data_IF_044899958160
#
_entry.id   IF_044899958160
#
_cell.length_a   1.000
_cell.length_b   1.000
_cell.length_c   1.000
_cell.angle_alpha   90.00
_cell.angle_beta   90.00
_cell.angle_gamma   90.00
#
_symmetry.space_group_name_H-M   'P 1'
#
loop_
_entity.id
_entity.type
_entity.pdbx_description
1 polymer ?
#
# COMPACT_ATOMS: atom_id res chain seq x y z
N UNK A 1 45.28 -31.57 -2.28
CA UNK A 1 45.72 -30.17 -2.72
C UNK A 1 46.76 -30.28 -3.57
N UNK A 2 46.24 -29.51 -4.78
CA UNK A 2 46.88 -29.28 -5.99
C UNK A 2 48.20 -28.79 -6.41
N UNK A 3 49.75 -28.98 -5.83
CA UNK A 3 50.62 -28.43 -5.81
C UNK A 3 50.86 -27.46 -7.11
N UNK A 4 50.52 -28.37 -8.50
CA UNK A 4 50.96 -27.53 -9.85
C UNK A 4 49.90 -26.28 -9.50
N UNK A 5 48.54 -26.11 -8.99
CA UNK A 5 47.96 -24.98 -9.01
C UNK A 5 48.34 -23.51 -8.18
N UNK A 6 49.26 -23.68 -7.26
CA UNK A 6 50.06 -22.85 -5.95
C UNK A 6 51.58 -22.50 -6.75
N UNK A 7 51.95 -23.62 -7.70
CA UNK A 7 53.21 -23.63 -8.22
C UNK A 7 53.18 -22.46 -9.54
N UNK A 8 51.59 -22.41 -10.14
CA UNK A 8 51.03 -21.56 -11.09
C UNK A 8 50.56 -20.27 -10.36
N UNK A 9 50.58 -20.28 -9.72
CA UNK A 9 49.77 -19.23 -8.72
C UNK A 9 51.38 -17.84 -7.98
N UNK A 10 52.06 -18.97 -7.52
CA UNK A 10 53.40 -18.32 -7.24
C UNK A 10 54.17 -17.69 -9.01
N UNK A 11 54.24 -18.29 -9.92
CA UNK A 11 55.06 -18.15 -11.18
C UNK A 11 54.29 -16.93 -11.49
N UNK A 12 52.79 -17.29 -11.92
CA UNK A 12 52.17 -15.59 -12.32
C UNK A 12 51.95 -14.40 -11.47
N UNK A 13 52.48 -14.36 -10.38
CA UNK A 13 52.41 -13.46 -9.61
C UNK A 13 53.87 -13.18 -9.21
N UNK A 14 54.94 -13.73 -9.42
CA UNK A 14 56.41 -13.48 -9.79
C UNK A 14 56.34 -12.62 -11.55
N UNK A 15 55.66 -13.10 -12.88
CA UNK A 15 55.62 -12.28 -13.89
C UNK A 15 55.03 -10.73 -13.83
N UNK A 16 54.54 -10.49 -12.67
CA UNK A 16 54.23 -8.90 -12.67
C UNK A 16 55.39 -8.05 -12.72
N UNK A 17 55.66 -8.02 -14.37
CA UNK A 17 56.74 -6.86 -14.57
C UNK A 17 56.27 -5.71 -14.34
N UNK A 18 56.58 -4.83 -13.29
CA UNK A 18 56.98 -3.37 -13.38
C UNK A 18 57.13 -2.94 -14.90
N UNK A 19 55.92 -2.12 -15.25
CA UNK A 19 56.33 -1.61 -16.74
C UNK A 19 57.76 -0.67 -16.83
N UNK A 20 59.16 -1.45 -16.67
CA UNK A 20 60.25 -0.50 -16.96
C UNK A 20 59.73 0.25 -18.00
N UNK A 21 59.86 1.62 -17.85
CA UNK A 21 59.98 2.73 -19.00
C UNK A 21 61.47 2.88 -19.58
N UNK A 22 61.07 1.97 -20.81
CA UNK A 22 62.37 1.44 -21.83
C UNK A 22 62.52 3.30 -22.13
N UNK A 23 63.91 3.87 -21.14
CA UNK A 23 63.94 5.31 -22.23
C UNK A 23 64.20 5.63 -23.40
N UNK A 24 64.42 4.55 -24.28
CA UNK A 24 64.57 3.88 -25.74
C UNK A 24 63.50 2.90 -26.05
N UNK A 25 62.61 3.61 -26.98
CA UNK A 25 61.97 2.25 -27.92
C UNK A 25 61.79 2.80 -29.09
N UNK A 26 62.38 1.40 -30.16
CA UNK A 26 62.46 1.29 -31.50
C UNK A 26 61.59 1.79 -32.25
N UNK A 27 61.59 2.59 -33.34
CA UNK A 27 60.63 3.27 -34.15
C UNK A 27 59.67 2.51 -34.30
N UNK A 28 59.74 1.01 -35.07
CA UNK A 28 59.23 0.14 -35.55
C UNK A 28 58.25 0.14 -34.44
N UNK A 29 59.11 -0.46 -33.15
CA UNK A 29 58.09 -0.72 -31.66
C UNK A 29 57.39 0.46 -31.26
N UNK A 30 57.36 2.10 -31.86
CA UNK A 30 56.52 3.17 -31.41
C UNK A 30 55.97 2.95 -32.31
N UNK A 31 55.68 2.63 -33.80
CA UNK A 31 54.78 2.57 -34.46
C UNK A 31 53.31 1.50 -34.35
N UNK A 32 54.27 0.59 -34.29
CA UNK A 32 53.15 -1.15 -33.63
C UNK A 32 52.32 -0.36 -32.81
N UNK A 33 52.69 0.46 -31.10
CA UNK A 33 52.33 0.97 -30.23
C UNK A 33 50.89 1.94 -30.84
N UNK A 34 51.64 2.76 -31.89
CA UNK A 34 50.59 3.52 -32.49
C UNK A 34 49.79 3.18 -33.59
N UNK A 35 49.87 1.83 -33.86
CA UNK A 35 48.97 1.25 -34.59
C UNK A 35 48.07 0.27 -33.85
N UNK A 36 48.37 -0.35 -33.00
CA UNK A 36 47.30 -0.79 -31.91
C UNK A 36 46.50 0.36 -30.97
N UNK A 37 47.07 1.38 -30.77
CA UNK A 37 46.26 2.48 -29.88
C UNK A 37 45.23 2.99 -30.83
N UNK A 38 45.56 3.57 -32.14
CA UNK A 38 44.47 3.48 -33.32
C UNK A 38 43.21 2.82 -33.62
N UNK A 39 44.01 1.46 -33.44
CA UNK A 39 42.67 -0.02 -33.64
C UNK A 39 41.90 -0.55 -32.41
N UNK A 40 42.70 0.33 -31.17
CA UNK A 40 42.00 0.16 -30.16
C UNK A 40 40.65 0.86 -29.68
N UNK A 41 41.12 2.05 -30.55
CA UNK A 41 40.35 3.20 -30.42
C UNK A 41 39.07 3.47 -31.36
N UNK A 42 39.59 3.11 -32.57
CA UNK A 42 38.64 2.33 -33.79
C UNK A 42 37.70 1.34 -32.92
N UNK A 43 37.84 0.46 -32.52
CA UNK A 43 37.22 -0.79 -31.80
C UNK A 43 36.21 -0.36 -30.83
N UNK A 44 36.84 0.39 -30.17
CA UNK A 44 36.00 1.66 -29.08
C UNK A 44 35.17 2.40 -29.81
N UNK A 45 35.19 2.96 -30.19
CA UNK A 45 34.17 3.79 -30.92
C UNK A 45 32.93 3.08 -31.99
N UNK A 46 33.55 1.80 -32.39
CA UNK A 46 32.34 1.10 -33.56
C UNK A 46 31.43 0.24 -32.10
N UNK A 47 31.86 -0.06 -31.01
CA UNK A 47 31.35 -0.87 -29.77
C UNK A 47 30.64 0.08 -29.29
N UNK A 48 30.48 1.57 -29.29
CA UNK A 48 29.96 2.48 -28.33
C UNK A 48 29.00 2.95 -29.66
N UNK A 49 28.87 3.21 -30.90
CA UNK A 49 28.13 3.41 -31.90
C UNK A 49 27.01 2.18 -31.99
N UNK A 50 27.34 0.95 -31.67
CA UNK A 50 27.12 -0.30 -31.59
C UNK A 50 25.82 -0.34 -30.86
N UNK A 51 26.55 0.28 -29.45
CA UNK A 51 26.03 -0.19 -27.93
C UNK A 51 24.50 1.61 -28.11
N UNK A 52 25.14 2.35 -28.37
CA UNK A 52 24.09 3.70 -28.70
C UNK A 52 23.04 3.08 -29.64
N UNK A 53 23.35 1.90 -30.69
CA UNK A 53 22.02 1.74 -31.80
C UNK A 53 21.31 1.01 -30.59
N UNK A 54 21.92 -0.13 -30.57
CA UNK A 54 20.99 -1.27 -29.77
C UNK A 54 20.34 -0.42 -28.76
N UNK A 55 20.59 0.59 -27.93
CA UNK A 55 20.03 1.00 -26.94
C UNK A 55 19.02 1.77 -27.71
N UNK A 56 18.76 2.39 -28.85
CA UNK A 56 17.96 2.81 -29.28
C UNK A 56 16.96 1.99 -29.95
N UNK A 57 17.43 1.35 -30.58
CA UNK A 57 16.44 -0.37 -31.13
C UNK A 57 15.44 -0.67 -29.68
N UNK A 58 16.18 -0.42 -28.46
CA UNK A 58 15.06 -1.32 -27.11
C UNK A 58 14.46 -0.10 -26.68
N UNK A 59 14.87 0.71 -26.59
CA UNK A 59 13.79 2.01 -26.15
C UNK A 59 12.41 1.97 -27.28
N UNK A 60 12.76 1.91 -28.79
CA UNK A 60 12.15 2.01 -30.18
C UNK A 60 11.08 0.95 -29.64
N UNK A 61 11.52 -0.31 -29.16
CA UNK A 61 10.96 -1.44 -29.23
C UNK A 61 10.17 -1.52 -27.53
N UNK A 62 10.32 -0.66 -26.71
CA UNK A 62 9.89 -0.84 -25.52
C UNK A 62 8.44 0.02 -25.54
N UNK A 63 8.68 1.63 -25.99
CA UNK A 63 7.35 2.55 -26.78
C UNK A 63 6.76 1.88 -27.55
N UNK A 64 7.12 0.85 -28.79
CA UNK A 64 6.38 0.39 -29.39
C UNK A 64 5.62 -0.54 -28.31
N UNK A 65 5.96 -1.48 -28.08
CA UNK A 65 4.96 -2.53 -26.26
C UNK A 65 4.33 -1.76 -25.71
N UNK A 66 4.82 -0.50 -25.06
CA UNK A 66 3.78 0.14 -24.71
C UNK A 66 2.62 0.63 -25.04
N UNK A 67 2.38 0.84 -26.59
CA UNK A 67 1.81 1.96 -27.82
C UNK A 67 0.45 0.77 -27.93
N UNK A 68 1.07 -0.27 -28.09
CA UNK A 68 0.49 -1.92 -28.49
C UNK A 68 -0.56 -1.74 -26.54
N UNK A 69 -0.40 -2.03 -25.57
CA UNK A 69 -0.40 -1.65 -24.14
C UNK A 69 -1.79 -0.90 -24.24
N UNK A 70 -1.16 0.10 -24.18
CA UNK A 70 -2.31 1.38 -24.79
C UNK A 70 -3.10 0.97 -24.93
N UNK A 71 -3.44 0.61 -26.40
CA UNK A 71 -4.75 0.42 -27.78
C UNK A 71 -5.04 -0.90 -27.07
N UNK A 72 -4.22 -1.99 -26.89
CA UNK A 72 -5.15 -3.08 -26.20
C UNK A 72 -5.98 -2.45 -24.95
N UNK A 73 -5.68 -1.51 -23.90
CA UNK A 73 -6.54 -1.50 -23.03
C UNK A 73 -7.70 -0.29 -23.28
N UNK A 74 -7.66 0.42 -24.12
CA UNK A 74 -8.56 1.16 -25.12
C UNK A 74 -9.47 -0.09 -26.00
N UNK A 75 -8.97 -0.84 -26.37
CA UNK A 75 -10.38 -1.61 -26.81
C UNK A 75 -10.73 -2.43 -26.11
N UNK A 76 -9.85 -3.19 -25.05
CA UNK A 76 -11.00 -3.67 -24.03
C UNK A 76 -11.76 -2.93 -23.16
N UNK A 77 -11.71 -1.58 -22.56
CA UNK A 77 -12.68 -0.49 -22.43
C UNK A 77 -13.66 -0.36 -23.28
N UNK A 78 -13.20 -0.16 -24.84
CA UNK A 78 -14.36 0.01 -25.86
C UNK A 78 -15.70 -1.13 -25.87
N UNK A 79 -14.85 -2.59 -25.81
CA UNK A 79 -15.42 -3.78 -25.84
C UNK A 79 -16.36 -3.77 -24.38
N UNK A 80 -15.81 -3.74 -23.20
CA UNK A 80 -16.71 -3.59 -22.11
C UNK A 80 -17.87 -2.46 -22.11
N UNK A 81 -17.39 -1.38 -23.04
CA UNK A 81 -18.49 -0.01 -23.00
C UNK A 81 -19.51 -0.46 -23.94
N UNK A 82 -19.07 -1.10 -24.97
CA UNK A 82 -20.46 -1.97 -26.04
C UNK A 82 -20.99 -2.86 -25.55
N UNK A 83 -20.49 -3.84 -24.72
CA UNK A 83 -21.18 -4.66 -23.94
C UNK A 83 -22.05 -4.08 -22.91
N UNK A 84 -21.51 -2.86 -21.94
CA UNK A 84 -22.66 -2.39 -21.25
C UNK A 84 -23.79 -1.78 -21.87
N UNK A 85 -23.21 -0.64 -23.00
CA UNK A 85 -24.58 -0.27 -23.90
C UNK A 85 -25.29 -1.73 -24.22
N UNK A 86 -25.03 -2.51 -24.97
CA UNK A 86 -26.19 -4.20 -25.07
C UNK A 86 -27.03 -4.58 -24.17
N UNK A 87 -25.97 -4.60 -23.16
CA UNK A 87 -26.86 -5.23 -21.79
C UNK A 87 -28.12 -3.88 -21.26
N UNK A 88 -27.67 -2.97 -21.20
CA UNK A 88 -28.67 -2.17 -21.03
C UNK A 88 -30.40 -2.16 -22.11
N UNK A 89 -29.61 -1.80 -23.63
CA UNK A 89 -30.67 -2.25 -24.50
C UNK A 89 -31.34 -3.47 -24.43
N UNK A 90 -30.82 -4.61 -24.45
CA UNK A 90 -31.80 -5.58 -24.01
C UNK A 90 -32.53 -5.81 -22.81
N UNK A 91 -32.21 -4.96 -21.59
CA UNK A 91 -32.78 -4.92 -20.45
C UNK A 91 -33.77 -3.88 -20.83
N UNK A 92 -33.69 -2.51 -21.79
CA UNK A 92 -34.77 -1.79 -21.87
C UNK A 92 -35.69 -2.78 -23.26
N UNK A 93 -35.70 -3.66 -23.55
CA UNK A 93 -36.34 -4.33 -24.35
C UNK A 93 -37.01 -5.32 -23.97
N UNK A 94 -36.32 -5.87 -22.66
CA UNK A 94 -37.25 -6.81 -21.81
C UNK A 94 -38.03 -6.67 -20.86
N UNK A 95 -37.80 -4.81 -20.35
CA UNK A 95 -39.05 -4.39 -19.74
C UNK A 95 -39.85 -3.65 -21.14
N UNK A 96 -39.37 -3.15 -21.97
CA UNK A 96 -40.47 -2.76 -23.34
C UNK A 96 -41.53 -4.13 -23.46
N UNK A 97 -41.11 -5.38 -23.43
CA UNK A 97 -41.46 -6.64 -23.60
C UNK A 97 -42.78 -6.79 -22.23
N UNK A 98 -42.08 -7.11 -20.94
CA UNK A 98 -42.95 -7.21 -19.80
C UNK A 98 -43.85 -6.16 -19.80
N UNK A 99 -43.89 -4.21 -20.27
CA UNK A 99 -45.19 -3.77 -20.10
C UNK A 99 -45.97 -3.56 -21.03
N UNK A 100 -45.51 -4.49 -22.31
CA UNK A 100 -46.76 -5.09 -23.54
C UNK A 100 -47.10 -6.60 -23.29
N UNK A 101 -46.66 -7.59 -22.32
CA UNK A 101 -47.45 -8.35 -21.50
C UNK A 101 -46.75 -9.68 -22.84
N UNK A 102 -46.09 -9.42 -23.37
CA UNK A 102 -45.51 -10.49 -24.47
C UNK A 102 -44.15 -11.28 -23.75
N UNK A 103 -44.56 -12.64 -24.17
CA UNK A 103 -43.24 -13.32 -23.45
C UNK A 103 -42.06 -12.97 -23.82
N UNK A 104 -41.15 -13.47 -22.38
CA UNK A 104 -39.99 -12.81 -22.32
C UNK A 104 -39.17 -13.98 -23.43
N UNK A 105 -37.75 -13.47 -23.70
CA UNK A 105 -36.81 -14.17 -24.80
C UNK A 105 -36.37 -15.33 -24.13
N UNK A 106 -36.17 -16.28 -24.63
CA UNK A 106 -35.47 -17.19 -23.43
C UNK A 106 -33.76 -16.78 -23.17
N UNK A 107 -33.17 -17.01 -21.96
CA UNK A 107 -32.21 -16.95 -21.87
C UNK A 107 -31.04 -17.90 -23.01
N UNK A 108 -29.74 -17.32 -23.38
CA UNK A 108 -29.14 -17.94 -24.18
C UNK A 108 -28.10 -18.42 -22.84
N UNK A 109 -27.49 -19.65 -23.47
CA UNK A 109 -26.51 -20.03 -22.28
C UNK A 109 -25.77 -19.26 -21.81
N UNK A 110 -25.07 -18.10 -23.15
CA UNK A 110 -23.75 -17.68 -22.33
C UNK A 110 -24.51 -16.34 -21.09
N UNK A 111 -25.82 -15.90 -21.63
CA UNK A 111 -26.41 -14.98 -20.66
C UNK A 111 -26.90 -15.69 -19.13
N UNK A 112 -26.80 -17.50 -19.12
CA UNK A 112 -26.95 -17.94 -17.93
C UNK A 112 -25.65 -17.92 -17.39
N UNK A 113 -24.63 -18.31 -18.18
CA UNK A 113 -23.42 -18.36 -17.47
C UNK A 113 -22.48 -16.61 -16.87
N UNK A 114 -23.01 -15.82 -17.32
CA UNK A 114 -22.57 -14.50 -17.76
C UNK A 114 -23.93 -14.29 -15.81
N UNK A 115 -25.04 -14.44 -15.68
CA UNK A 115 -25.88 -14.81 -14.53
C UNK A 115 -25.32 -15.52 -13.54
N UNK A 116 -24.99 -16.30 -14.08
CA UNK A 116 -24.30 -17.29 -12.88
C UNK A 116 -22.96 -16.57 -12.16
N UNK A 117 -22.01 -16.35 -12.99
CA UNK A 117 -20.64 -15.29 -12.36
C UNK A 117 -21.14 -13.93 -12.31
N UNK A 118 -22.44 -13.30 -12.65
CA UNK A 118 -22.76 -12.20 -11.67
C UNK A 118 -23.15 -12.60 -11.03
N UNK A 119 -24.14 -13.41 -10.26
CA UNK A 119 -24.42 -13.88 -9.27
C UNK A 119 -23.55 -14.79 -8.19
N UNK A 120 -22.52 -15.24 -8.62
CA UNK A 120 -21.65 -15.62 -7.93
C UNK A 120 -20.36 -14.32 -7.64
N UNK A 121 -19.97 -13.12 -8.76
CA UNK A 121 -19.49 -12.24 -8.48
C UNK A 121 -20.66 -11.62 -7.09
N UNK A 122 -21.89 -10.99 -7.40
CA UNK A 122 -22.59 -10.44 -6.49
C UNK A 122 -22.42 -11.03 -5.36
N UNK A 123 -22.65 -12.84 -4.83
CA UNK A 123 -22.20 -13.00 -3.54
C UNK A 123 -21.31 -13.32 -3.18
N UNK A 124 -19.81 -12.87 -4.28
CA UNK A 124 -18.53 -12.91 -3.74
C UNK A 124 -18.72 -11.45 -3.53
N UNK A 125 -19.00 -10.32 -3.75
CA UNK A 125 -18.81 -8.84 -4.11
C UNK A 125 -19.44 -8.57 -2.29
N UNK A 126 -18.47 -8.52 -1.20
CA UNK A 126 -19.05 -8.65 -0.29
C UNK A 126 -19.43 -6.95 0.41
N UNK A 127 -20.64 -6.88 0.36
CA UNK A 127 -21.22 -5.27 0.75
C UNK A 127 -20.84 -4.45 1.73
N UNK A 128 -21.13 -3.05 1.96
CA UNK A 128 -20.66 -2.94 2.76
C UNK A 128 -21.66 -2.58 3.96
N UNK A 129 -22.56 -3.10 4.01
CA UNK A 129 -24.38 -3.48 4.58
C UNK A 129 -23.88 -4.23 5.23
N UNK A 130 -23.09 -5.81 5.42
CA UNK A 130 -22.58 -6.51 6.55
C UNK A 130 -21.86 -6.18 8.12
N UNK A 131 -20.81 -5.24 6.92
CA UNK A 131 -20.20 -4.46 8.16
C UNK A 131 -20.73 -3.81 9.09
N UNK A 132 -22.07 -3.64 9.49
CA UNK A 132 -22.42 -2.52 10.14
C UNK A 132 -23.66 -3.29 10.95
N UNK A 133 -23.50 -4.89 10.87
CA UNK A 133 -24.29 -5.41 11.03
C UNK A 133 -25.85 -5.22 10.98
N UNK A 134 -26.10 -4.63 9.84
CA UNK A 134 -27.33 -3.56 10.00
C UNK A 134 -28.46 -5.03 9.52
N UNK A 135 -28.36 -5.88 8.86
CA UNK A 135 -28.94 -7.56 9.14
C UNK A 135 -29.36 -7.58 7.23
N UNK A 136 -30.30 -8.77 7.24
CA UNK A 136 -30.65 -9.40 6.22
C UNK A 136 -31.56 -8.10 5.51
N UNK A 137 -32.47 -6.81 5.88
CA UNK A 137 -32.81 -5.90 5.30
C UNK A 137 -32.45 -5.32 4.77
N UNK A 138 -30.92 -4.91 5.14
CA UNK A 138 -29.94 -3.64 4.67
C UNK A 138 -29.22 -4.46 3.18
N UNK A 139 -29.32 -5.44 3.37
CA UNK A 139 -28.86 -6.78 2.16
C UNK A 139 -29.97 -6.32 0.83
N UNK A 140 -30.99 -6.16 1.09
CA UNK A 140 -32.04 -6.67 0.18
C UNK A 140 -32.80 -4.92 -0.27
N UNK A 141 -32.86 -4.97 -2.00
CA UNK A 141 -33.88 -4.32 -2.66
C UNK A 141 -34.68 -3.83 -1.84
N UNK A 142 -35.40 -2.67 -1.06
CA UNK A 142 -36.50 -2.54 0.12
C UNK A 142 -37.18 -2.08 -1.23
N UNK A 143 -38.54 -2.63 -1.38
CA UNK A 143 -39.43 -2.05 -2.09
C UNK A 143 -39.90 -0.65 -1.60
N UNK A 144 -39.76 0.53 -2.72
CA UNK A 144 -40.84 1.68 -2.15
C UNK A 144 -41.28 2.08 -1.01
N UNK A 145 -42.40 1.11 -1.03
CA UNK A 145 -43.66 1.14 -0.40
C UNK A 145 -43.41 1.19 1.71
N UNK A 146 -42.52 -0.06 1.55
CA UNK A 146 -41.86 -0.63 2.39
C UNK A 146 -40.68 0.31 3.17
N UNK A 147 -39.90 1.28 2.32
CA UNK A 147 -38.86 1.73 2.47
C UNK A 147 -39.57 3.52 2.86
N UNK A 148 -40.59 4.11 2.26
CA UNK A 148 -41.22 5.03 2.87
C UNK A 148 -41.85 4.94 4.27
N UNK A 149 -42.32 3.33 4.52
CA UNK A 149 -42.61 3.35 5.87
C UNK A 149 -41.70 2.97 6.99
N UNK A 150 -40.50 2.40 6.97
CA UNK A 150 -39.56 2.15 7.49
C UNK A 150 -38.55 4.16 7.65
N UNK A 151 -38.15 4.71 6.33
CA UNK A 151 -38.04 6.14 6.84
C UNK A 151 -39.13 6.46 8.09
N UNK A 152 -40.18 6.69 8.01
CA UNK A 152 -41.24 7.25 8.74
C UNK A 152 -41.22 6.42 10.40
N UNK A 153 -40.91 5.68 10.48
CA UNK A 153 -40.20 4.81 11.49
C UNK A 153 -39.14 5.54 12.20
N UNK A 154 -38.42 5.66 11.68
CA UNK A 154 -36.89 6.36 11.92
C UNK A 154 -37.09 8.54 12.25
N UNK A 155 -38.29 8.22 11.86
CA UNK A 155 -38.41 10.11 12.14
C UNK A 155 -37.52 10.53 10.69
N UNK A 156 -37.59 10.38 9.43
CA UNK A 156 -36.51 11.07 8.32
C UNK A 156 -38.06 11.29 7.23
N UNK A 157 -37.89 12.02 6.36
CA UNK A 157 -38.86 12.44 5.39
C UNK A 157 -38.91 11.05 4.17
N UNK A 158 -40.26 10.79 4.64
CA UNK A 158 -40.32 9.57 3.43
C UNK A 158 -39.56 10.03 1.71
N UNK A 159 -39.73 10.99 1.75
CA UNK A 159 -39.18 11.50 -0.01
C UNK A 159 -38.68 12.48 0.14
N UNK A 160 -37.04 12.91 -0.65
CA UNK A 160 -36.30 14.04 -1.02
C UNK A 160 -36.90 14.36 -2.33
N UNK A 161 -36.97 15.85 -2.61
CA UNK A 161 -37.10 16.38 -3.84
C UNK A 161 -35.71 16.23 -4.71
N UNK A 162 -36.24 15.02 -6.22
CA UNK A 162 -35.15 14.60 -6.61
C UNK A 162 -34.76 13.70 -6.61
N UNK A 163 -34.83 12.96 -5.78
CA UNK A 163 -33.88 11.52 -5.22
C UNK A 163 -34.39 10.53 -6.00
N UNK A 164 -33.80 9.36 -6.24
CA UNK A 164 -34.02 8.16 -6.79
C UNK A 164 -34.17 7.12 -5.50
N UNK A 165 -34.52 6.18 -5.96
CA UNK A 165 -34.77 4.62 -5.31
C UNK A 165 -33.86 4.47 -4.28
N UNK A 166 -32.44 4.33 -5.30
CA UNK A 166 -31.28 3.85 -4.90
C UNK A 166 -30.69 4.98 -3.73
N UNK A 167 -31.08 6.85 -4.09
CA UNK A 167 -30.90 7.52 -3.04
C UNK A 167 -31.49 7.13 -1.77
N UNK A 168 -32.64 7.11 -1.88
CA UNK A 168 -33.35 6.90 -0.93
C UNK A 168 -33.19 5.60 0.34
N UNK A 169 -32.78 4.43 -0.68
CA UNK A 169 -32.11 3.35 0.12
C UNK A 169 -31.07 3.55 0.71
N UNK A 170 -29.91 4.24 0.21
CA UNK A 170 -28.56 4.77 1.00
C UNK A 170 -28.76 5.96 2.13
N UNK A 171 -30.30 6.71 1.93
CA UNK A 171 -30.77 7.52 2.85
C UNK A 171 -31.06 6.83 4.38
N UNK A 172 -32.14 6.00 3.96
CA UNK A 172 -32.58 4.55 5.19
C UNK A 172 -31.76 3.89 5.66
N UNK A 173 -30.47 3.43 4.85
CA UNK A 173 -29.25 2.83 5.40
C UNK A 173 -28.80 3.63 6.58
N UNK A 174 -28.27 4.95 6.05
CA UNK A 174 -27.51 6.13 6.78
C UNK A 174 -28.48 6.32 8.14
N UNK A 175 -29.66 6.11 8.10
CA UNK A 175 -30.56 6.94 8.96
C UNK A 175 -30.80 5.34 10.00
N UNK A 176 -30.68 4.29 9.33
CA UNK A 176 -30.70 3.60 9.98
C UNK A 176 -29.58 3.03 11.02
N UNK A 177 -28.67 3.21 10.44
CA UNK A 177 -26.99 3.03 10.77
C UNK A 177 -26.65 4.39 12.25
N UNK A 178 -27.48 5.06 12.21
CA UNK A 178 -27.44 6.55 13.53
C UNK A 178 -28.31 6.45 13.96
N UNK A 179 -29.74 5.69 13.80
CA UNK A 179 -30.71 4.89 14.92
C UNK A 179 -29.81 3.48 15.74
N UNK A 180 -29.40 2.55 15.67
CA UNK A 180 -28.54 1.65 16.40
C UNK A 180 -27.67 2.39 16.95
N UNK A 181 -27.21 3.39 16.88
CA UNK A 181 -25.75 3.88 17.30
C UNK A 181 -24.89 3.64 16.44
N UNK A 182 -24.66 3.16 15.56
CA UNK A 182 -23.66 2.94 14.62
C UNK A 182 -22.98 3.94 14.09
N UNK A 183 -23.37 5.21 14.64
CA UNK A 183 -23.13 6.36 14.20
C UNK A 183 -21.68 6.92 13.79
N UNK A 184 -21.27 7.54 12.70
CA UNK A 184 -19.99 7.67 12.23
C UNK A 184 -18.65 7.67 12.83
N UNK A 185 -17.80 7.38 12.08
CA UNK A 185 -16.42 7.33 12.94
C UNK A 185 -15.97 8.24 13.96
N UNK A 186 -16.50 7.80 15.39
CA UNK A 186 -15.68 8.68 16.41
C UNK A 186 -14.35 8.66 16.51
N UNK A 187 -13.92 9.45 16.09
CA UNK A 187 -12.12 9.25 16.39
C UNK A 187 -12.15 10.71 15.17
N UNK A 188 -10.64 10.60 16.03
CA UNK A 188 -9.80 12.14 15.36
C UNK A 188 -9.33 11.93 13.71
N UNK A 189 -9.25 10.72 12.74
CA UNK A 189 -8.86 10.71 12.12
C UNK A 189 -10.54 10.05 11.13
N UNK A 190 -11.06 11.05 10.12
CA UNK A 190 -12.40 10.13 9.67
C UNK A 190 -12.24 8.53 9.03
N UNK A 191 -13.17 7.81 8.75
CA UNK A 191 -12.90 6.27 8.34
C UNK A 191 -14.20 6.01 7.71
N UNK A 192 -13.78 5.48 6.92
CA UNK A 192 -15.90 4.28 6.67
C UNK A 192 -15.64 3.18 6.96
N UNK A 193 -14.45 2.44 7.83
CA UNK A 193 -14.53 1.70 8.64
C UNK A 193 -15.69 1.61 9.94
N UNK A 194 -16.39 0.88 10.69
CA UNK A 194 -17.54 1.21 11.73
C UNK A 194 -16.31 0.38 12.87
N UNK A 195 -16.50 1.53 13.74
CA UNK A 195 -15.27 1.04 15.26
C UNK A 195 -15.97 0.07 15.60
N UNK A 196 -14.58 -0.43 16.47
CA UNK A 196 -14.69 -1.39 16.90
C UNK A 196 -14.61 -1.35 18.33
N UNK A 197 -15.53 -1.75 19.33
CA UNK A 197 -15.68 -1.66 21.23
C UNK A 197 -14.35 -2.36 21.53
N UNK A 198 -13.96 -1.37 22.90
CA UNK A 198 -12.90 -1.56 23.54
C UNK A 198 -12.22 -2.95 23.65
N UNK A 199 -13.17 -3.68 24.27
CA UNK A 199 -13.11 -5.09 24.09
C UNK A 199 -12.41 -5.99 23.33
N UNK A 200 -12.83 -6.10 21.97
CA UNK A 200 -12.95 -6.39 20.72
C UNK A 200 -11.67 -5.34 19.94
N UNK A 201 -11.54 -4.84 20.25
CA UNK A 201 -9.75 -3.87 20.06
C UNK A 201 -8.47 -4.54 19.97
N UNK A 202 -8.17 -5.81 20.42
CA UNK A 202 -7.61 -6.52 21.11
C UNK A 202 -6.77 -7.32 19.53
N UNK A 203 -5.53 -7.26 19.11
CA UNK A 203 -5.30 -7.38 17.74
C UNK A 203 -4.71 -9.26 18.64
N UNK A 204 -4.90 -10.09 17.00
CA UNK A 204 -3.95 -10.97 17.32
C UNK A 204 -2.62 -10.92 17.10
N UNK A 205 -1.43 -12.28 17.65
CA UNK A 205 0.00 -11.73 18.10
C UNK A 205 0.37 -11.94 15.99
N UNK A 206 -0.41 -12.08 15.13
CA UNK A 206 0.08 -12.44 14.03
C UNK A 206 -1.44 -12.31 13.19
N UNK A 207 -1.12 -11.29 11.87
CA UNK A 207 -2.04 -10.82 10.95
C UNK A 207 -3.00 -12.03 10.07
N UNK A 208 -4.13 -12.29 10.26
CA UNK A 208 -4.86 -13.34 9.19
C UNK A 208 -4.13 -13.41 8.25
N UNK A 209 -3.78 -14.82 7.56
CA UNK A 209 -3.84 -14.85 6.26
C UNK A 209 -4.27 -14.33 5.27
N UNK A 210 -3.72 -13.89 3.62
CA UNK A 210 -4.78 -12.97 2.86
C UNK A 210 -6.04 -13.64 2.29
N UNK A 211 -5.81 -15.06 2.54
CA UNK A 211 -7.15 -16.24 2.18
C UNK A 211 -8.10 -15.45 2.88
N UNK A 212 -8.31 -15.21 3.92
CA UNK A 212 -9.44 -15.26 4.69
C UNK A 212 -9.37 -13.40 4.93
N UNK A 213 -10.48 -13.12 4.03
CA UNK A 213 -10.56 -11.67 3.84
C UNK A 213 -11.45 -11.24 4.58
N UNK A 214 -12.41 -12.09 5.63
CA UNK A 214 -13.40 -11.47 6.58
C UNK A 214 -12.75 -11.15 7.76
N UNK A 215 -11.67 -12.25 8.47
CA UNK A 215 -10.81 -11.68 9.36
C UNK A 215 -9.75 -10.39 9.40
N UNK A 216 -9.13 -10.49 7.74
CA UNK A 216 -8.79 -9.09 7.76
C UNK A 216 -8.95 -7.75 7.49
N UNK A 217 -10.54 -7.94 7.07
CA UNK A 217 -11.21 -6.67 7.21
C UNK A 217 -11.64 -6.61 8.74
N UNK A 218 -11.63 -7.09 9.16
CA UNK A 218 -12.02 -7.12 10.97
C UNK A 218 -10.88 -6.85 11.80
N UNK A 219 -9.20 -7.02 11.50
CA UNK A 219 -8.09 -6.62 11.76
C UNK A 219 -8.45 -5.27 11.35
N UNK A 220 -8.54 -4.78 9.96
CA UNK A 220 -8.29 -3.48 9.80
C UNK A 220 -9.48 -2.63 10.56
N UNK A 221 -10.62 -3.43 10.81
CA UNK A 221 -11.64 -2.13 11.68
C UNK A 221 -10.99 -1.83 13.13
N UNK A 222 -10.41 -3.51 13.17
CA UNK A 222 -9.20 -3.43 14.75
C UNK A 222 -8.38 -2.08 15.19
N UNK A 223 -7.53 -2.20 14.06
CA UNK A 223 -6.12 -1.36 14.00
C UNK A 223 -6.72 -0.02 13.71
N UNK A 224 -7.92 0.19 12.79
CA UNK A 224 -8.43 1.89 13.05
C UNK A 224 -8.91 2.32 13.88
N UNK A 225 -9.97 1.42 14.69
CA UNK A 225 -10.35 1.61 15.87
C UNK A 225 -9.38 2.40 17.13
N UNK A 226 -8.27 1.35 17.22
CA UNK A 226 -7.15 1.32 18.29
C UNK A 226 -6.28 2.63 17.94
N UNK A 227 -6.06 2.94 16.78
CA UNK A 227 -4.95 4.14 16.44
C UNK A 227 -6.32 5.53 16.51
N UNK A 228 -7.84 5.42 16.56
CA UNK A 228 -8.04 6.30 16.83
C UNK A 228 -8.89 6.67 18.36
N UNK A 229 -8.78 5.46 18.64
CA UNK A 229 -8.88 5.65 19.98
C UNK A 229 -7.30 6.36 21.15
N UNK A 230 -6.35 5.82 20.21
CA UNK A 230 -4.71 6.34 20.93
C UNK A 230 -4.51 7.84 20.64
N UNK A 231 -5.28 8.28 19.23
CA UNK A 231 -5.24 9.62 18.98
C UNK A 231 -6.27 10.56 19.98
N UNK A 232 -7.45 9.87 20.08
CA UNK A 232 -8.49 10.83 21.05
C UNK A 232 -7.94 11.00 22.62
N UNK A 233 -7.32 10.08 23.03
CA UNK A 233 -6.78 9.63 24.25
C UNK A 233 -5.49 10.94 24.71
N UNK A 234 -4.56 10.76 23.27
CA UNK A 234 -3.60 12.04 23.15
C UNK A 234 -3.77 13.31 23.09
N UNK A 235 -5.19 14.02 22.58
CA UNK A 235 -5.76 14.92 22.80
C UNK A 235 -6.49 15.09 23.77
N UNK A 236 -7.15 13.97 24.48
CA UNK A 236 -7.97 14.45 25.87
C UNK A 236 -6.45 14.80 26.84
N UNK A 237 -5.17 13.72 26.61
CA UNK A 237 -4.39 14.27 27.34
C UNK A 237 -3.88 15.78 26.94
N UNK A 238 -3.67 16.30 26.28
CA UNK A 238 -3.14 17.53 25.20
C UNK A 238 -3.80 18.98 26.27
N UNK A 239 -5.12 18.43 26.09
CA UNK A 239 -6.31 19.15 26.86
C UNK A 239 -6.41 19.79 27.88
N UNK A 240 -6.29 18.41 28.90
CA UNK A 240 -5.83 18.82 30.53
C UNK A 240 -4.78 19.33 31.31
N UNK A 241 -3.63 19.41 29.92
CA UNK A 241 -2.10 19.60 30.35
C UNK A 241 -2.50 21.79 30.16
N UNK A 242 -2.23 22.14 31.56
CA UNK A 242 -1.86 23.99 31.70
C UNK A 242 -0.45 24.32 30.91
N UNK A 243 -0.20 23.34 30.13
CA UNK A 243 1.29 24.15 29.51
C UNK A 243 0.90 24.45 27.97
N UNK A 244 0.02 24.57 27.41
CA UNK A 244 -0.85 25.19 26.29
C UNK A 244 0.24 26.17 25.47
N UNK A 245 0.60 27.12 26.41
CA UNK A 245 1.11 28.10 25.58
C UNK A 245 3.03 28.23 26.30
N UNK A 246 3.15 26.88 26.29
CA UNK A 246 5.28 26.83 27.01
C UNK A 246 5.67 26.23 25.49
N UNK A 247 6.49 26.18 25.04
CA UNK A 247 7.28 25.75 23.44
C UNK A 247 6.62 24.31 23.15
N UNK A 248 7.26 23.24 24.98
CA UNK A 248 7.01 21.84 24.75
C UNK A 248 5.62 21.58 24.09
N UNK A 249 4.86 22.50 24.69
CA UNK A 249 3.23 22.09 24.57
C UNK A 249 2.92 22.37 23.19
N UNK A 250 3.02 23.53 22.84
CA UNK A 250 3.03 23.52 21.07
C UNK A 250 3.92 22.67 20.14
N UNK A 251 5.06 22.14 20.26
CA UNK A 251 5.20 21.30 19.72
C UNK A 251 5.03 19.77 19.97
N UNK A 252 4.44 19.62 20.88
CA UNK A 252 3.18 18.51 21.67
C UNK A 252 1.79 18.53 20.95
N UNK A 253 1.36 19.64 20.76
CA UNK A 253 0.15 20.31 19.79
C UNK A 253 0.28 19.72 18.11
N UNK A 254 1.44 20.20 17.44
CA UNK A 254 2.02 20.31 16.66
C UNK A 254 2.86 18.97 16.44
N UNK A 255 3.19 18.06 16.88
CA UNK A 255 3.24 16.69 16.38
C UNK A 255 2.07 15.78 16.89
N UNK A 256 1.08 16.00 17.56
CA UNK A 256 0.15 15.46 17.80
C UNK A 256 -1.08 15.64 16.40
N UNK A 257 -1.22 17.11 16.03
CA UNK A 257 -2.13 17.21 14.34
C UNK A 257 -0.93 16.61 13.33
N UNK A 258 0.32 16.90 13.78
CA UNK A 258 0.95 16.42 12.28
C UNK A 258 0.75 14.82 12.45
N UNK A 259 0.43 14.18 13.33
CA UNK A 259 0.21 12.57 13.22
C UNK A 259 -0.80 11.82 12.93
N UNK A 260 -1.66 13.18 12.95
CA UNK A 260 -3.03 12.77 12.46
C UNK A 260 -3.30 12.80 10.67
N UNK A 261 -3.12 13.76 10.49
CA UNK A 261 -2.02 14.09 8.90
C UNK A 261 -2.16 13.16 7.95
N UNK A 262 -0.75 12.77 8.86
CA UNK A 262 -0.07 11.59 8.10
C UNK A 262 -0.18 10.15 8.22
N UNK A 263 -1.40 10.12 9.38
CA UNK A 263 -1.57 8.87 9.33
C UNK A 263 -3.01 8.51 8.52
N UNK A 264 -3.57 9.22 7.77
CA UNK A 264 -4.66 9.75 7.25
C UNK A 264 -4.44 8.34 5.67
N UNK A 265 -3.54 8.21 5.06
CA UNK A 265 -3.35 7.67 4.15
C UNK A 265 -3.47 6.08 4.38
N UNK A 266 -2.71 5.96 6.09
CA UNK A 266 -2.67 4.33 6.15
C UNK A 266 -4.72 3.67 6.61
N UNK A 267 -5.19 4.92 7.17
CA UNK A 267 -6.80 4.95 7.28
C UNK A 267 -7.00 4.30 6.01
N UNK A 268 -7.04 4.84 4.68
CA UNK A 268 -7.34 5.30 3.32
C UNK A 268 -7.17 3.62 2.97
N UNK A 269 -5.82 3.04 3.20
CA UNK A 269 -5.75 1.69 3.16
C UNK A 269 -5.98 0.34 3.98
N UNK A 270 -6.88 1.07 4.81
CA UNK A 270 -7.44 0.27 6.02
C UNK A 270 -8.70 0.10 4.92
N UNK A 271 -9.26 0.99 5.00
CA UNK A 271 -10.75 0.99 3.64
C UNK A 271 -10.84 0.24 2.74
N UNK A 272 -9.27 0.62 1.95
CA UNK A 272 -9.36 -0.28 0.33
C UNK A 272 -8.80 -1.75 0.73
N UNK A 273 -8.34 -1.92 2.04
CA UNK A 273 -7.38 -3.42 1.84
C UNK A 273 -5.97 -3.54 1.42
N UNK A 274 -6.00 -2.36 0.64
CA UNK A 274 -4.56 -2.31 0.04
C UNK A 274 -3.03 -2.16 0.62
N UNK A 275 -2.82 -2.75 1.47
CA UNK A 275 -1.58 -2.62 2.23
C UNK A 275 -0.84 -4.10 1.94
N UNK A 276 0.81 -3.42 1.88
CA UNK A 276 1.70 -4.57 2.23
C UNK A 276 1.84 -5.43 2.70
N UNK A 277 2.06 -7.21 2.61
CA UNK A 277 1.64 -8.22 3.81
C UNK A 277 2.80 -7.32 4.60
N UNK A 278 3.74 -7.58 4.30
CA UNK A 278 5.20 -7.15 5.36
C UNK A 278 5.13 -5.91 5.98
N UNK A 279 4.30 -5.40 5.71
CA UNK A 279 3.82 -3.76 6.56
C UNK A 279 2.68 -4.30 6.98
N UNK A 280 1.82 -4.80 7.26
CA UNK A 280 0.61 -5.03 7.71
C UNK A 280 1.21 -6.03 8.68
N UNK A 281 1.73 -7.01 8.75
CA UNK A 281 2.79 -8.23 9.69
C UNK A 281 3.02 -7.31 10.58
N UNK A 282 3.90 -6.50 10.32
CA UNK A 282 5.04 -5.48 11.03
C UNK A 282 3.87 -4.35 11.96
N UNK A 283 2.99 -4.01 11.56
CA UNK A 283 1.96 -2.98 12.38
C UNK A 283 1.29 -3.85 13.53
N UNK A 284 0.89 -4.85 12.70
CA UNK A 284 0.13 -5.69 14.00
C UNK A 284 0.74 -6.22 15.13
N UNK A 285 2.38 -6.79 14.75
CA UNK A 285 2.93 -6.95 15.79
C UNK A 285 3.71 -5.99 16.52
N UNK A 286 3.74 -4.72 16.15
CA UNK A 286 3.91 -3.15 16.96
C UNK A 286 2.35 -3.29 17.75
N UNK A 287 1.50 -3.11 17.40
CA UNK A 287 0.15 -3.03 18.08
C UNK A 287 -0.19 -3.77 18.95
N UNK A 288 0.12 -5.57 18.72
CA UNK A 288 -0.12 -6.72 19.55
C UNK A 288 0.61 -5.91 20.71
N UNK A 289 2.00 -5.91 20.39
CA UNK A 289 3.27 -5.78 22.14
C UNK A 289 3.06 -4.60 22.63
N UNK A 290 2.17 -3.50 21.88
CA UNK A 290 1.86 -2.14 22.09
C UNK A 290 0.53 -2.18 23.39
N UNK A 291 -0.82 -2.86 23.27
CA UNK A 291 -1.58 -3.60 23.86
C UNK A 291 -0.60 -4.62 25.04
N UNK A 292 0.16 -5.38 24.96
CA UNK A 292 -0.07 -5.99 26.25
C UNK A 292 1.31 -5.30 26.97
N UNK A 293 1.30 -4.13 26.50
CA UNK A 293 2.68 -2.88 27.45
C UNK A 293 3.77 -3.42 27.38
N UNK A 294 4.53 -4.16 26.03
CA UNK A 294 5.64 -4.28 25.80
C UNK A 294 5.86 -3.70 24.87
N UNK A 295 6.33 -2.07 25.65
CA UNK A 295 6.81 -1.38 24.68
C UNK A 295 8.44 -1.73 24.26
N UNK A 296 9.34 -2.04 24.57
CA UNK A 296 10.72 -2.55 23.98
C UNK A 296 10.62 -3.86 22.68
N UNK A 297 9.36 -4.76 23.16
CA UNK A 297 9.18 -5.32 22.02
C UNK A 297 8.34 -4.45 20.46
N UNK A 298 7.48 -3.73 20.61
CA UNK A 298 6.83 -2.91 19.86
C UNK A 298 7.96 -1.76 19.17
N UNK A 299 8.35 -1.38 19.70
CA UNK A 299 10.15 -0.65 18.89
C UNK A 299 10.83 -1.19 18.02
N UNK A 300 11.13 -2.80 18.77
CA UNK A 300 11.83 -3.68 17.99
C UNK A 300 11.25 -3.79 16.95
N UNK A 301 10.00 -3.97 16.49
CA UNK A 301 9.24 -4.27 15.59
C UNK A 301 9.00 -2.96 14.69
N UNK A 302 8.93 -1.82 15.25
CA UNK A 302 9.43 -0.37 14.41
C UNK A 302 10.84 -0.51 13.81
N UNK A 303 11.68 -0.87 14.45
CA UNK A 303 12.88 -0.82 14.31
C UNK A 303 13.44 -1.90 12.91
N UNK A 304 12.36 -2.52 12.70
CA UNK A 304 13.05 -3.94 11.69
C UNK A 304 12.23 -3.27 10.74
N UNK A 305 10.82 -2.88 10.61
CA UNK A 305 10.43 -2.34 9.69
C UNK A 305 10.90 -0.79 9.27
N UNK A 306 11.57 0.06 10.00
CA UNK A 306 11.71 1.09 9.44
C UNK A 306 12.79 1.38 8.77
N UNK A 307 13.93 0.39 9.24
CA UNK A 307 15.51 0.39 8.69
C UNK A 307 15.44 -0.78 7.43
N UNK A 308 14.78 -1.86 7.68
CA UNK A 308 14.53 -2.93 6.91
C UNK A 308 15.43 -4.31 7.47
N UNK A 309 15.62 -5.18 6.35
CA UNK A 309 16.86 -5.69 5.98
C UNK A 309 18.34 -5.66 5.55
N UNK A 310 17.91 -4.25 5.09
CA UNK A 310 19.21 -3.48 4.40
C UNK A 310 20.26 -3.10 5.77
N UNK A 311 21.73 -4.15 5.28
CA UNK A 311 22.71 -3.42 6.45
C UNK A 311 22.82 -1.76 6.48
N UNK A 312 22.37 -0.98 5.02
CA UNK A 312 23.08 0.35 4.88
C UNK A 312 21.70 1.14 4.59
N UNK A 313 20.70 1.59 5.22
CA UNK A 313 19.32 2.06 5.67
C UNK A 313 19.53 3.13 4.41
N UNK A 314 20.80 3.87 4.96
CA UNK A 314 20.53 5.49 3.92
C UNK A 314 21.20 5.79 3.02
N UNK A 315 21.78 4.54 2.51
CA UNK A 315 23.20 4.47 0.90
C UNK A 315 23.99 5.60 1.77
N UNK A 316 25.24 4.87 1.14
CA UNK A 316 26.70 5.74 2.00
C UNK A 316 26.96 6.01 0.76
N UNK A 317 26.59 7.78 0.49
CA UNK A 317 27.47 8.65 -0.72
C UNK A 317 28.86 8.67 -0.06
N UNK A 318 29.87 8.99 -1.35
CA UNK A 318 31.02 8.97 -1.27
C UNK A 318 31.87 9.64 -0.05
N UNK A 319 32.27 8.66 0.70
CA UNK A 319 33.36 8.91 2.45
C UNK A 319 34.68 8.52 1.35
N UNK A 320 35.48 9.20 0.96
CA UNK A 320 36.91 9.28 0.84
C UNK A 320 37.04 9.63 -0.73
N UNK A 321 38.23 10.10 -0.86
CA UNK A 321 38.68 10.98 -1.79
C UNK A 321 39.11 10.35 -3.09
N UNK A 322 39.18 8.64 -3.01
CA UNK A 322 39.55 7.66 -3.66
C UNK A 322 38.03 6.84 -4.26
N UNK A 323 37.56 6.25 -5.11
CA UNK A 323 36.83 5.55 -5.61
C UNK A 323 37.12 4.13 -5.47
N UNK A 324 36.20 3.27 -5.23
CA UNK A 324 36.92 2.17 -4.95
C UNK A 324 35.85 1.21 -5.71
N UNK A 325 35.96 0.00 -6.40
CA UNK A 325 35.04 -0.65 -7.17
C UNK A 325 34.51 -2.19 -5.98
N UNK A 326 34.81 -2.31 -4.63
CA UNK A 326 33.83 -2.54 -3.79
C UNK A 326 32.53 -1.64 -3.31
N UNK A 327 32.47 -0.29 -3.78
CA UNK A 327 31.80 0.47 -3.09
C UNK A 327 30.13 0.83 -4.53
N UNK A 328 30.86 0.26 -5.43
CA UNK A 328 29.26 0.02 -6.28
C UNK A 328 28.35 -0.76 -5.60
N UNK A 329 28.78 -1.76 -4.96
CA UNK A 329 27.62 -2.62 -4.45
C UNK A 329 27.11 -2.54 -3.13
N UNK A 330 27.79 -1.19 -3.16
CA UNK A 330 27.03 -0.33 -1.48
C UNK A 330 26.07 0.49 -1.84
N UNK A 331 26.43 1.09 -2.95
CA UNK A 331 25.36 2.14 -3.74
C UNK A 331 24.24 1.58 -4.36
N UNK A 332 24.39 0.51 -4.70
CA UNK A 332 23.08 -0.59 -5.29
C UNK A 332 22.41 -1.24 -4.06
N UNK A 333 23.09 -1.44 -2.71
CA UNK A 333 22.40 -1.99 -1.70
C UNK A 333 20.83 -2.19 -1.39
N UNK A 334 20.02 -2.90 -1.73
CA UNK A 334 18.29 -2.88 -1.48
C UNK A 334 18.17 -1.82 -0.76
N UNK A 335 17.36 -1.05 -0.87
CA UNK A 335 17.10 -0.08 -0.18
C UNK A 335 15.96 -0.76 0.10
N UNK A 336 15.94 -0.85 1.76
CA UNK A 336 14.87 -1.42 2.67
C UNK A 336 13.50 -0.66 2.08
N UNK A 337 12.17 -1.55 1.13
CA UNK A 337 11.45 -1.68 0.35
C UNK A 337 10.55 -0.32 0.87
N UNK A 338 10.56 -0.39 2.71
CA UNK A 338 9.93 0.60 2.94
C UNK A 338 10.00 2.34 3.32
N UNK A 339 11.73 2.72 2.96
CA UNK A 339 11.70 3.45 2.79
C UNK A 339 12.04 4.56 1.41
N UNK A 340 11.56 3.25 0.19
CA UNK A 340 11.53 3.79 -0.97
C UNK A 340 10.08 4.80 -1.44
N UNK A 341 9.18 4.95 -0.49
CA UNK A 341 7.78 5.65 0.04
C UNK A 341 7.56 6.38 0.88
N UNK A 342 7.62 7.61 0.84
CA UNK A 342 7.60 8.90 1.25
C UNK A 342 6.12 8.88 2.29
N UNK A 343 5.55 8.26 1.71
CA UNK A 343 4.39 8.42 2.92
C UNK A 343 4.11 7.37 3.65
N UNK A 344 5.00 5.77 3.03
CA UNK A 344 5.31 5.04 4.37
C UNK A 344 5.69 5.16 5.19
N UNK A 345 6.94 6.13 4.96
CA UNK A 345 7.54 6.71 6.07
C UNK A 345 6.93 7.52 6.95
N UNK A 346 6.14 8.56 6.88
CA UNK A 346 4.89 9.39 7.11
C UNK A 346 4.46 8.75 8.31
N UNK A 347 3.40 7.78 7.38
CA UNK A 347 2.69 7.17 8.54
C UNK A 347 3.51 6.02 9.54
N UNK A 348 4.65 5.78 9.13
CA UNK A 348 5.32 4.75 10.27
C UNK A 348 5.92 5.98 11.53
N UNK A 349 6.15 6.92 11.38
CA UNK A 349 6.93 8.06 12.09
C UNK A 349 5.22 8.05 13.25
N UNK A 350 4.00 8.52 12.77
CA UNK A 350 3.00 8.31 13.12
C UNK A 350 2.88 7.29 13.89
N UNK A 351 2.89 6.11 13.82
CA UNK A 351 2.71 5.15 14.38
C UNK A 351 3.89 4.89 15.71
N UNK A 352 5.17 5.35 15.65
CA UNK A 352 5.93 5.74 16.65
C UNK A 352 5.82 6.52 17.62
N UNK A 353 5.55 7.69 16.88
CA UNK A 353 5.05 9.01 18.21
C UNK A 353 3.52 8.63 18.89
N UNK A 354 2.52 7.62 18.40
CA UNK A 354 1.37 7.20 19.08
C UNK A 354 2.07 6.16 20.16
N UNK A 355 3.57 5.08 19.92
CA UNK A 355 3.51 4.41 20.62
C UNK A 355 4.61 5.07 22.14
N UNK A 356 4.92 6.36 21.81
CA UNK A 356 5.78 7.03 22.64
C UNK A 356 4.49 7.78 23.60
N UNK A 357 3.43 8.24 23.61
CA UNK A 357 2.19 8.42 23.94
C UNK A 357 1.81 7.44 24.80
N UNK A 358 1.39 6.73 23.93
CA UNK A 358 0.78 5.24 24.47
C UNK A 358 2.06 4.58 25.99
N UNK A 359 2.70 4.29 26.16
CA UNK A 359 3.91 4.24 27.30
C UNK A 359 4.14 4.81 28.14
N UNK A 360 3.57 6.40 28.12
CA UNK A 360 3.56 7.60 28.91
C UNK A 360 2.24 7.24 29.60
N UNK A 361 0.62 7.04 28.72
CA UNK A 361 -0.81 7.57 29.32
C UNK A 361 -0.91 5.72 29.87
N UNK A 362 -0.01 4.44 29.57
CA UNK A 362 -0.18 3.52 29.67
C UNK A 362 1.19 2.58 30.11
N UNK A 363 1.82 2.82 31.19
CA UNK A 363 2.84 2.95 31.63
C UNK A 363 2.78 0.77 31.59
N UNK A 364 4.37 0.27 30.99
CA UNK A 364 4.71 -0.86 30.92
C UNK A 364 4.98 -1.21 32.96
N UNK A 365 4.43 -3.05 33.32
CA UNK A 365 4.42 -3.25 34.51
C UNK A 365 5.74 -3.63 34.68
N UNK A 366 6.85 -4.19 33.98
CA UNK A 366 8.16 -4.29 34.31
C UNK A 366 8.98 -3.14 33.33
N UNK A 367 9.89 -1.92 34.45
CA UNK A 367 10.69 -1.40 33.82
C UNK A 367 11.35 -1.32 32.66
N UNK A 368 11.73 -2.50 32.48
CA UNK A 368 12.51 -2.79 31.80
C UNK A 368 11.89 -2.90 29.97
N UNK A 369 10.85 -2.80 30.07
CA UNK A 369 9.64 -2.77 29.32
C UNK A 369 9.51 -1.31 28.38
N UNK A 370 10.46 -0.12 29.56
CA UNK A 370 10.31 1.18 29.16
C UNK A 370 10.82 1.59 27.65
N UNK A 371 10.49 2.06 26.26
CA UNK A 371 11.56 2.27 25.28
C UNK A 371 11.72 3.74 25.89
N UNK A 372 13.13 3.46 26.18
CA UNK A 372 13.66 5.48 26.47
C UNK A 372 15.64 5.38 25.62
#
# INVERSE_FOLDING_TARGET
MDFASLMSKELSKASSSVPSDKKYISRREAEEQRRKAYLEEQKRLEEERAAKAAEKRRREEEAAAEARAREEKRRKLAEEQRARKAAKEAEEERARRRRLGLPEVPPTAENEEKEKEKKKQEEEAWDEDDEWGLGEDARRDIPDDELTTKLRSLGEPALLFGEDHSARLRRYRTALRRERGLALPTGPIETSLPPVEEKDMKVPPKAPPASDRKARRFLFRQLASYFNMVLREWEAALAREDNADTFAGQAARKACSSSKETMRPLFRKFETGDLDEEILSAIVEIVHAAQERRYVDANDGYLRLSIGKAAWPIGVTMVGIHERSAREKLHDGERGHIMGSEITRKYLQSIKRCLTFAQVRWPPEDVRQLMG
#
